data_IF_502612661321
#
_entry.id   IF_502612661321
#
_cell.length_a   1.000
_cell.length_b   1.000
_cell.length_c   1.000
_cell.angle_alpha   90.00
_cell.angle_beta   90.00
_cell.angle_gamma   90.00
#
_symmetry.space_group_name_H-M   'P 1'
#
loop_
_entity.id
_entity.type
_entity.pdbx_description
1 polymer ?
#
# COMPACT_ATOMS: atom_id res chain seq x y z
N UNK A 1 28.62 4.92 -21.87
CA UNK A 1 27.09 4.29 -22.20
C UNK A 1 27.05 3.25 -20.97
N UNK A 2 25.61 3.86 -20.13
CA UNK A 2 25.04 3.02 -19.06
C UNK A 2 24.27 2.07 -19.43
N UNK A 3 24.17 0.92 -19.82
CA UNK A 3 23.61 -0.38 -20.18
C UNK A 3 22.46 -0.61 -18.95
N UNK A 4 21.62 0.28 -18.59
CA UNK A 4 20.78 -0.06 -17.38
C UNK A 4 20.06 -1.90 -18.06
N UNK A 5 20.30 -2.61 -17.37
CA UNK A 5 20.13 -3.65 -17.43
C UNK A 5 18.74 -4.31 -16.92
N UNK A 6 18.02 -4.04 -17.83
CA UNK A 6 16.72 -4.23 -17.95
C UNK A 6 16.18 -5.42 -18.79
N UNK A 7 16.69 -6.31 -17.95
CA UNK A 7 16.16 -7.72 -18.59
C UNK A 7 14.57 -7.66 -18.93
N UNK A 8 14.38 -7.82 -20.73
CA UNK A 8 13.37 -8.33 -21.43
C UNK A 8 12.00 -6.77 -21.08
N UNK A 9 11.79 -6.09 -20.26
CA UNK A 9 11.09 -5.17 -20.05
C UNK A 9 10.90 -3.86 -21.12
N UNK A 10 10.43 -3.90 -21.93
CA UNK A 10 10.52 -2.34 -22.39
C UNK A 10 9.63 -1.65 -21.53
N UNK A 11 10.18 -0.52 -21.46
CA UNK A 11 9.43 0.60 -20.40
C UNK A 11 8.45 0.92 -21.20
N UNK A 12 6.97 0.63 -20.58
CA UNK A 12 5.79 0.82 -21.13
C UNK A 12 5.70 1.76 -21.55
N UNK A 13 4.57 2.30 -22.38
CA UNK A 13 4.17 3.95 -22.32
C UNK A 13 3.50 4.49 -21.36
N UNK A 14 2.65 3.43 -20.87
CA UNK A 14 1.95 3.45 -19.44
C UNK A 14 2.98 3.57 -18.36
N UNK A 15 4.24 3.03 -17.86
CA UNK A 15 5.06 3.32 -17.13
C UNK A 15 5.38 4.68 -17.31
N UNK A 16 6.21 5.22 -18.04
CA UNK A 16 6.68 6.67 -18.78
C UNK A 16 5.34 7.59 -18.32
N UNK A 17 4.32 7.07 -18.50
CA UNK A 17 3.18 8.31 -18.64
C UNK A 17 2.79 8.42 -16.88
N UNK A 18 2.88 7.37 -16.46
CA UNK A 18 2.92 7.07 -15.10
C UNK A 18 3.86 7.91 -14.09
N UNK A 19 4.90 7.62 -14.41
CA UNK A 19 6.44 7.98 -13.91
C UNK A 19 6.14 10.33 -14.36
N UNK A 20 5.54 10.66 -15.48
CA UNK A 20 5.50 11.77 -15.69
C UNK A 20 4.71 12.17 -15.18
N UNK A 21 3.42 11.38 -14.82
CA UNK A 21 2.13 12.21 -14.23
C UNK A 21 2.47 12.28 -12.56
N UNK A 22 3.33 11.41 -12.02
CA UNK A 22 4.30 11.56 -10.83
C UNK A 22 4.59 12.56 -10.45
N UNK A 23 5.47 13.24 -11.38
CA UNK A 23 6.18 14.83 -11.54
C UNK A 23 5.17 15.68 -11.12
N UNK A 24 4.17 15.61 -12.61
CA UNK A 24 3.36 16.64 -12.80
C UNK A 24 2.36 16.24 -11.48
N UNK A 25 2.08 15.88 -10.83
CA UNK A 25 1.43 15.90 -9.47
C UNK A 25 1.90 16.09 -8.25
N UNK A 26 3.27 15.49 -8.23
CA UNK A 26 4.43 16.08 -7.12
C UNK A 26 5.38 17.71 -7.26
N UNK A 27 5.03 18.31 -8.15
CA UNK A 27 5.22 19.77 -8.21
C UNK A 27 4.34 20.28 -7.61
N UNK A 28 3.18 20.60 -7.86
CA UNK A 28 1.69 21.33 -6.85
C UNK A 28 2.16 21.05 -5.24
N UNK A 29 2.23 19.40 -5.03
CA UNK A 29 2.63 18.96 -3.83
C UNK A 29 3.80 20.25 -3.04
N UNK A 30 4.56 20.51 -3.52
CA UNK A 30 5.54 21.88 -3.11
C UNK A 30 5.17 23.03 -2.30
N UNK A 31 4.09 23.20 -2.81
CA UNK A 31 3.11 24.87 -2.82
C UNK A 31 1.83 24.35 -1.94
N UNK A 32 1.60 23.63 -2.35
CA UNK A 32 0.17 23.29 -1.25
C UNK A 32 0.60 22.92 0.25
N UNK A 33 -0.11 23.99 1.05
CA UNK A 33 0.88 23.89 2.35
C UNK A 33 -0.19 23.03 3.49
N UNK A 34 -1.18 22.57 2.95
CA UNK A 34 -2.26 21.51 3.60
C UNK A 34 -2.11 19.95 3.74
N UNK A 35 -1.23 19.15 4.61
CA UNK A 35 -0.81 18.09 4.97
C UNK A 35 -2.24 17.29 4.53
N UNK A 36 -3.35 17.89 4.75
CA UNK A 36 -4.70 17.39 4.47
C UNK A 36 -4.96 17.18 3.14
N UNK A 37 -4.28 17.71 2.47
CA UNK A 37 -5.11 17.85 0.85
C UNK A 37 -3.57 16.76 0.64
N UNK A 38 -2.38 16.87 0.62
CA UNK A 38 -1.08 15.77 0.47
C UNK A 38 -1.82 14.21 0.36
N UNK A 39 -2.50 14.32 1.36
CA UNK A 39 -2.60 13.08 2.52
C UNK A 39 -3.62 12.39 1.67
N UNK A 40 -5.00 13.15 1.28
CA UNK A 40 -6.55 13.00 0.57
C UNK A 40 -5.92 12.46 -1.10
N UNK A 41 -5.14 13.51 -1.51
CA UNK A 41 -5.11 13.06 -2.60
C UNK A 41 -3.93 11.97 -2.92
N UNK A 42 -3.42 11.55 -2.21
CA UNK A 42 -2.29 10.71 -1.90
C UNK A 42 -3.37 9.22 -1.97
N UNK A 43 -4.29 9.35 -1.31
CA UNK A 43 -4.76 8.15 -0.87
C UNK A 43 -6.19 7.78 -1.78
N UNK A 44 -6.45 8.99 -2.90
CA UNK A 44 -7.37 9.07 -3.95
C UNK A 44 -6.68 8.50 -4.99
N UNK A 45 -5.27 8.60 -5.78
CA UNK A 45 -4.67 8.24 -6.47
C UNK A 45 -4.12 7.12 -6.22
N UNK A 46 -4.07 6.51 -5.41
CA UNK A 46 -3.70 5.17 -4.78
C UNK A 46 -4.23 3.93 -4.91
N UNK A 47 -5.62 4.44 -4.27
CA UNK A 47 -6.79 3.36 -4.49
C UNK A 47 -7.78 3.44 -5.89
N UNK A 48 -7.37 4.66 -6.56
CA UNK A 48 -7.86 4.49 -8.05
C UNK A 48 -7.16 3.63 -8.78
N UNK A 49 -5.55 3.88 -8.66
CA UNK A 49 -5.05 3.07 -9.47
C UNK A 49 -4.62 1.51 -9.37
N UNK A 50 -4.72 1.17 -7.63
CA UNK A 50 -5.09 -0.27 -7.56
C UNK A 50 -6.19 -0.61 -7.95
N UNK A 51 -7.52 0.01 -8.17
CA UNK A 51 -8.51 -0.59 -8.21
C UNK A 51 -8.68 -0.98 -9.94
N UNK A 52 -8.35 0.04 -10.46
CA UNK A 52 -7.87 0.25 -12.37
C UNK A 52 -7.16 -1.09 -12.53
N UNK A 53 -6.08 -1.51 -11.76
CA UNK A 53 -5.27 -2.55 -11.82
C UNK A 53 -5.76 -3.77 -11.83
N UNK A 54 -6.68 -3.88 -10.90
CA UNK A 54 -7.36 -5.03 -10.33
C UNK A 54 -8.77 -5.64 -11.56
N UNK A 55 -9.33 -4.16 -11.90
CA UNK A 55 -10.67 -4.71 -12.94
C UNK A 55 -10.33 -4.46 -14.52
N UNK A 56 -8.91 -4.24 -14.85
CA UNK A 56 -8.19 -4.63 -16.41
C UNK A 56 -8.40 -5.86 -16.38
N UNK A 57 -9.01 -5.82 -18.24
CA UNK A 57 -9.53 -7.24 -18.79
C UNK A 57 -8.09 -7.67 -18.96
N UNK A 58 -7.96 -9.22 -18.61
CA UNK A 58 -6.51 -9.72 -18.93
C UNK A 58 -7.50 -11.12 -20.01
N UNK A 59 -6.50 -11.09 -21.44
CA UNK A 59 -6.98 -11.74 -22.45
C UNK A 59 -6.76 -13.13 -22.16
N UNK A 60 -7.35 -13.60 -21.67
CA UNK A 60 -7.51 -15.15 -21.08
C UNK A 60 -9.07 -15.58 -20.55
N UNK A 61 -9.21 -16.81 -21.23
CA UNK A 61 -10.67 -17.19 -21.64
C UNK A 61 -11.35 -18.00 -20.36
N UNK A 62 -10.03 -18.83 -19.72
CA UNK A 62 -10.30 -19.62 -18.69
C UNK A 62 -10.28 -19.07 -17.03
N UNK A 63 -11.44 -19.28 -16.65
CA UNK A 63 -11.61 -18.96 -15.29
C UNK A 63 -11.01 -19.97 -14.00
N UNK A 64 -10.85 -19.92 -12.91
CA UNK A 64 -10.18 -19.84 -12.18
C UNK A 64 -10.43 -20.46 -11.04
N UNK A 65 -10.39 -21.41 -9.66
CA UNK A 65 -10.28 -21.62 -8.73
C UNK A 65 -10.24 -20.48 -7.46
N UNK A 66 -10.47 -19.78 -6.78
CA UNK A 66 -10.09 -19.49 -5.48
C UNK A 66 -8.71 -19.71 -5.36
N UNK A 67 -7.63 -19.52 -5.13
CA UNK A 67 -6.27 -19.90 -3.99
C UNK A 67 -6.41 -19.62 -2.55
N UNK A 68 -6.90 -20.32 -1.94
CA UNK A 68 -6.59 -20.32 -0.45
C UNK A 68 -5.34 -20.71 0.14
N UNK A 69 -4.56 -21.22 -0.44
CA UNK A 69 -2.97 -21.74 -0.05
C UNK A 69 -2.43 -20.33 0.29
N UNK A 70 -1.97 -19.57 0.86
CA UNK A 70 -0.96 -18.31 1.35
C UNK A 70 0.15 -18.76 0.48
N UNK A 71 0.93 -18.02 -0.18
CA UNK A 71 1.88 -18.04 -0.95
C UNK A 71 2.35 -18.95 -2.10
N UNK A 72 1.44 -19.80 -2.06
CA UNK A 72 1.38 -21.14 -3.11
C UNK A 72 1.45 -20.84 -4.05
N UNK A 73 2.47 -20.82 -5.17
CA UNK A 73 3.25 -20.54 -6.27
C UNK A 73 3.96 -19.44 -6.63
N UNK A 74 3.74 -18.60 -5.29
CA UNK A 74 4.43 -17.12 -5.81
C UNK A 74 6.15 -16.88 -4.74
N UNK A 75 6.13 -18.11 -4.02
CA UNK A 75 7.86 -17.94 -3.43
C UNK A 75 8.85 -19.15 -4.80
N UNK A 76 8.17 -19.47 -6.19
CA UNK A 76 8.91 -20.57 -6.85
C UNK A 76 9.32 -19.80 -8.24
N UNK A 77 9.73 -18.16 -8.34
CA UNK A 77 10.55 -17.64 -8.67
C UNK A 77 10.79 -16.06 -8.51
N UNK A 78 11.29 -15.36 -9.12
CA UNK A 78 11.54 -13.61 -8.58
C UNK A 78 10.53 -12.84 -9.15
N UNK A 79 10.04 -13.54 -10.28
CA UNK A 79 8.40 -12.77 -10.29
C UNK A 79 7.19 -12.60 -8.96
N UNK A 80 7.57 -13.71 -8.27
CA UNK A 80 6.35 -14.07 -7.23
C UNK A 80 7.28 -13.15 -6.02
N UNK A 81 8.06 -12.84 -5.78
CA UNK A 81 8.71 -11.61 -4.85
C UNK A 81 8.51 -10.21 -5.75
N UNK A 82 8.22 -9.80 -6.93
CA UNK A 82 8.04 -8.77 -7.67
C UNK A 82 6.37 -8.55 -7.29
N UNK A 83 5.53 -9.58 -7.39
CA UNK A 83 4.02 -9.55 -7.17
C UNK A 83 3.79 -9.09 -6.06
N UNK A 84 4.40 -9.78 -5.01
CA UNK A 84 4.22 -9.69 -3.70
C UNK A 84 4.57 -7.99 -2.88
N UNK A 85 5.85 -7.12 -3.80
CA UNK A 85 5.89 -6.07 -3.34
C UNK A 85 5.29 -5.12 -3.98
N UNK A 86 4.31 -5.65 -5.33
CA UNK A 86 3.22 -4.71 -6.28
C UNK A 86 1.75 -4.51 -5.50
N UNK A 87 1.75 -5.68 -4.81
CA UNK A 87 0.32 -5.74 -3.66
C UNK A 87 0.52 -4.81 -2.33
N UNK A 88 1.87 -5.32 -1.94
CA UNK A 88 2.15 -4.67 -0.48
C UNK A 88 2.40 -3.17 -0.42
N UNK A 89 2.94 -2.85 -1.70
CA UNK A 89 3.65 -1.06 -1.60
C UNK A 89 2.35 -0.26 -1.77
N UNK A 90 0.94 -0.71 -2.55
CA UNK A 90 0.06 0.38 -2.58
C UNK A 90 -0.82 0.51 -1.00
N UNK A 91 -0.94 -0.51 -0.51
CA UNK A 91 -1.66 -0.66 0.46
C UNK A 91 -0.46 0.30 2.11
N UNK A 92 1.03 -0.27 1.93
CA UNK A 92 1.80 0.40 2.62
C UNK A 92 1.55 2.32 2.56
N UNK A 93 1.67 2.23 1.17
CA UNK A 93 1.49 3.95 0.81
C UNK A 93 0.45 4.68 1.81
N UNK A 94 -0.89 3.68 1.36
CA UNK A 94 -2.13 4.59 1.62
C UNK A 94 -2.44 4.54 3.31
N UNK A 95 -1.83 3.46 3.68
CA UNK A 95 -1.71 3.10 5.28
C UNK A 95 -0.57 4.49 5.73
N UNK A 96 0.36 4.56 5.17
CA UNK A 96 0.99 5.86 5.01
C UNK A 96 0.55 7.13 5.13
N UNK A 97 0.04 7.08 4.03
CA UNK A 97 -0.71 8.73 4.12
C UNK A 97 -2.03 9.19 4.75
N UNK A 98 -3.04 7.82 5.48
CA UNK A 98 -3.57 7.99 6.61
C UNK A 98 -3.50 8.16 7.66
N UNK A 99 -1.73 7.67 8.41
CA UNK A 99 -1.44 7.66 9.24
C UNK A 99 -0.58 9.30 9.06
N UNK A 100 -0.33 9.92 7.98
CA UNK A 100 0.49 11.24 7.97
C UNK A 100 -0.55 12.54 8.35
N UNK A 101 -2.25 12.38 7.46
CA UNK A 101 -3.23 12.99 8.12
C UNK A 101 -4.32 12.80 8.97
N UNK A 102 -3.80 11.87 9.75
CA UNK A 102 -4.86 11.35 11.36
C UNK A 102 -4.04 12.25 12.11
N UNK A 103 -4.89 12.70 13.19
CA UNK A 103 -4.32 13.58 14.65
C UNK A 103 -4.08 11.98 15.37
N UNK A 104 -3.29 12.31 16.49
CA UNK A 104 -2.65 11.21 17.23
C UNK A 104 -4.16 10.63 18.03
N UNK A 105 -4.83 11.20 18.22
CA UNK A 105 -6.08 11.15 18.90
C UNK A 105 -7.30 10.33 18.68
N UNK A 106 -7.26 10.08 17.00
CA UNK A 106 -8.27 9.23 16.25
C UNK A 106 -7.26 8.10 15.32
N UNK A 107 -6.17 7.70 15.82
CA UNK A 107 -5.38 6.87 15.05
C UNK A 107 -5.48 5.59 15.58
N UNK A 108 -5.88 5.12 16.56
CA UNK A 108 -6.33 3.89 16.63
C UNK A 108 -7.97 3.42 15.77
N UNK A 109 -8.71 4.88 15.74
CA UNK A 109 -9.57 4.02 15.04
C UNK A 109 -9.49 3.88 13.64
N UNK A 110 -8.58 4.79 13.14
CA UNK A 110 -8.92 4.85 11.57
C UNK A 110 -7.64 3.88 10.91
N UNK A 111 -7.07 3.06 12.00
CA UNK A 111 -6.14 2.14 12.02
C UNK A 111 -7.00 0.85 11.85
N UNK A 112 -7.81 0.98 12.81
CA UNK A 112 -8.79 -0.51 13.14
C UNK A 112 -9.89 -0.22 11.63
N UNK A 113 -10.85 0.89 11.74
CA UNK A 113 -11.54 0.82 10.76
C UNK A 113 -11.02 1.32 9.31
N UNK A 114 -9.83 1.46 9.29
CA UNK A 114 -9.35 1.37 7.85
C UNK A 114 -8.85 0.05 7.57
N UNK A 115 -8.23 -0.82 8.55
CA UNK A 115 -8.34 -1.94 8.39
C UNK A 115 -8.81 -3.03 7.55
N UNK A 116 -10.23 -3.20 8.79
CA UNK A 116 -11.05 -3.75 8.46
C UNK A 116 -11.77 -3.48 7.22
N UNK A 117 -12.40 -2.03 6.63
CA UNK A 117 -12.50 -1.77 5.17
C UNK A 117 -11.62 -2.06 4.33
N UNK A 118 -10.46 -2.16 4.67
CA UNK A 118 -9.85 -3.20 3.68
C UNK A 118 -9.70 -4.56 3.42
N UNK A 119 -9.58 -5.35 4.24
CA UNK A 119 -10.26 -6.23 4.66
C UNK A 119 -11.45 -6.92 3.85
N UNK A 120 -12.27 -6.31 3.85
CA UNK A 120 -13.90 -6.23 3.37
C UNK A 120 -13.62 -6.27 1.64
N UNK A 121 -13.02 -5.10 1.15
CA UNK A 121 -12.59 -4.80 -0.03
C UNK A 121 -11.76 -5.19 -0.92
N UNK A 122 -10.36 -5.91 -0.17
CA UNK A 122 -9.78 -6.78 -1.10
C UNK A 122 -10.19 -8.40 -1.09
N UNK A 123 -10.72 -8.74 0.02
CA UNK A 123 -11.15 -9.99 0.12
C UNK A 123 -12.78 -9.99 -0.49
N UNK A 124 -13.68 -9.42 -1.14
CA UNK A 124 -14.27 -8.95 -1.75
C UNK A 124 -14.06 -8.76 -3.37
N UNK A 125 -12.93 -8.23 -3.67
CA UNK A 125 -11.97 -8.01 -5.12
C UNK A 125 -11.50 -9.31 -5.36
N UNK A 126 -10.98 -10.20 -4.79
CA UNK A 126 -10.31 -11.38 -4.99
C UNK A 126 -11.30 -12.35 -5.26
N UNK A 127 -12.37 -12.35 -3.97
CA UNK A 127 -13.74 -13.13 -4.16
C UNK A 127 -14.38 -13.12 -5.52
N UNK A 128 -14.37 -11.41 -6.26
CA UNK A 128 -15.42 -11.52 -7.45
C UNK A 128 -14.17 -11.86 -8.57
N UNK A 129 -12.73 -12.01 -8.66
CA UNK A 129 -11.68 -11.77 -9.40
C UNK A 129 -12.14 -13.64 -9.92
N UNK A 130 -12.29 -14.17 -9.25
CA UNK A 130 -12.63 -15.86 -9.80
C UNK A 130 -13.39 -15.80 -10.76
N UNK A 131 -14.71 -14.98 -11.11
CA UNK A 131 -15.57 -15.01 -11.56
C UNK A 131 -15.40 -13.71 -13.44
N UNK A 132 -14.19 -13.63 -13.24
CA UNK A 132 -13.48 -13.04 -14.44
C UNK A 132 -12.51 -13.96 -15.08
N UNK A 133 -12.57 -13.99 -16.43
CA UNK A 133 -11.78 -14.63 -17.35
C UNK A 133 -10.07 -13.99 -16.81
N UNK A 134 -9.46 -15.29 -16.90
CA UNK A 134 -8.30 -15.26 -16.81
C UNK A 134 -7.48 -14.90 -15.65
N UNK A 135 -8.20 -14.67 -14.90
CA UNK A 135 -8.10 -13.96 -13.23
C UNK A 135 -8.47 -15.19 -12.29
N UNK A 136 -7.31 -15.17 -11.68
CA UNK A 136 -8.09 -16.10 -10.08
C UNK A 136 -7.85 -15.23 -8.79
N UNK A 137 -8.69 -15.66 -7.97
CA UNK A 137 -8.51 -14.67 -6.21
C UNK A 137 -7.56 -15.73 -5.35
N UNK A 138 -7.09 -14.59 -5.14
CA UNK A 138 -5.70 -15.10 -4.06
C UNK A 138 -5.97 -14.68 -2.98
N UNK A 139 -6.07 -15.75 -1.86
CA UNK A 139 -5.64 -15.23 -0.65
C UNK A 139 -4.71 -14.44 0.50
N UNK A 140 -3.56 -14.58 -0.50
CA UNK A 140 -2.04 -14.03 -0.45
C UNK A 140 -2.65 -12.59 -0.71
N UNK A 141 -2.89 -12.12 -1.55
CA UNK A 141 -3.27 -10.80 -1.63
C UNK A 141 -3.87 -9.84 -0.77
N UNK A 142 -4.84 -10.84 0.12
CA UNK A 142 -5.79 -9.83 1.46
C UNK A 142 -4.44 -10.05 2.04
N UNK A 143 -3.48 -10.92 2.25
CA UNK A 143 -2.88 -11.07 3.49
C UNK A 143 -1.76 -10.27 3.35
N UNK A 144 -1.26 -9.73 2.26
CA UNK A 144 -0.05 -8.73 2.07
C UNK A 144 -0.51 -7.43 2.12
N UNK A 145 -2.29 -6.96 1.40
CA UNK A 145 -2.81 -5.87 1.56
C UNK A 145 -2.86 -5.29 2.88
N UNK A 146 -3.35 -5.97 3.88
CA UNK A 146 -3.64 -5.95 5.51
C UNK A 146 -2.20 -6.01 5.90
N UNK A 147 -1.08 -6.91 5.81
CA UNK A 147 0.27 -6.46 6.32
C UNK A 147 0.67 -4.71 5.96
N UNK A 148 0.75 -4.35 4.98
CA UNK A 148 1.05 -2.76 4.11
C UNK A 148 0.14 -2.33 5.25
N UNK A 149 -0.82 -2.13 5.59
CA UNK A 149 -2.13 -1.46 6.08
C UNK A 149 -1.22 -1.24 7.73
N UNK A 150 -1.45 -2.48 7.89
CA UNK A 150 -1.07 -2.09 9.55
C UNK A 150 0.58 -1.83 9.77
N UNK A 151 1.46 -1.85 9.02
CA UNK A 151 2.76 -1.76 9.16
C UNK A 151 3.30 -0.49 9.57
N UNK A 152 2.43 0.74 8.72
CA UNK A 152 2.90 2.30 9.58
C UNK A 152 2.26 2.77 10.63
N UNK A 153 1.28 1.80 10.84
CA UNK A 153 0.66 2.26 12.54
C UNK A 153 1.45 1.79 13.40
N UNK A 154 1.48 0.49 13.26
CA UNK A 154 2.90 -0.22 14.15
C UNK A 154 4.00 0.90 14.32
N UNK A 155 4.59 0.92 12.96
CA UNK A 155 5.69 1.84 13.13
C UNK A 155 5.89 3.24 13.87
N UNK A 156 4.59 4.31 13.90
CA UNK A 156 4.32 4.91 14.30
C UNK A 156 4.06 5.08 15.54
N UNK A 157 3.07 4.05 16.25
CA UNK A 157 2.84 3.61 17.76
C UNK A 157 4.34 3.60 18.36
N UNK A 158 5.43 2.98 17.83
CA UNK A 158 6.51 2.59 18.76
C UNK A 158 7.13 3.72 18.79
N UNK A 159 7.46 4.29 17.41
CA UNK A 159 7.78 5.90 17.87
C UNK A 159 7.58 6.97 18.84
N UNK A 160 5.93 6.81 18.63
CA UNK A 160 5.27 7.91 19.65
C UNK A 160 5.86 7.60 20.95
N UNK A 161 5.50 6.22 21.10
CA UNK A 161 5.89 5.26 22.81
C UNK A 161 7.63 5.58 23.42
N UNK A 162 8.60 5.78 22.21
CA UNK A 162 9.76 5.90 22.59
C UNK A 162 9.96 7.20 22.82
N UNK A 163 9.19 7.99 21.86
CA UNK A 163 9.38 9.61 22.58
C UNK A 163 8.95 9.79 23.97
N UNK A 164 7.89 9.15 24.01
CA UNK A 164 7.28 9.77 25.69
C UNK A 164 8.01 8.81 26.49
N UNK A 165 8.71 8.02 26.73
CA UNK A 165 9.92 7.29 27.33
C UNK A 165 11.11 8.24 27.94
N UNK A 166 11.47 8.66 26.56
CA UNK A 166 12.61 9.88 26.64
C UNK A 166 12.28 10.94 27.34
N UNK A 167 11.07 11.27 27.15
CA UNK A 167 10.51 12.82 27.63
C UNK A 167 10.59 12.73 29.29
N UNK A 168 9.67 11.41 29.38
CA UNK A 168 9.65 11.07 31.12
C UNK A 168 11.11 10.91 31.82
N UNK A 169 12.31 10.01 31.64
CA UNK A 169 13.58 10.25 31.94
C UNK A 169 14.35 11.82 31.82
N UNK A 170 13.88 12.49 31.15
CA UNK A 170 14.56 14.08 31.33
C UNK A 170 14.07 14.94 32.11
N UNK A 171 12.52 14.52 32.76
CA UNK A 171 12.04 15.31 33.63
C UNK A 171 12.58 14.67 34.52
N UNK A 172 12.70 13.63 35.08
CA UNK A 172 12.72 12.96 36.01
C UNK A 172 14.79 13.26 36.43
N UNK A 173 15.66 13.45 35.41
CA UNK A 173 16.37 13.98 35.65
C UNK A 173 16.80 15.50 36.27
N UNK A 174 15.73 16.36 35.77
CA UNK A 174 15.71 17.76 36.29
C UNK A 174 15.18 17.73 37.71
N UNK A 175 14.33 17.11 38.32
CA UNK A 175 13.44 16.81 39.65
C UNK A 175 14.73 16.22 40.63
N UNK A 176 15.79 15.63 39.89
CA UNK A 176 16.90 15.30 40.61
C UNK A 176 17.92 16.16 41.34
N UNK A 177 18.16 17.65 40.39
CA UNK A 177 19.20 18.34 40.85
C UNK A 177 18.40 19.73 41.53
#
# INVERSE_FOLDING_TARGET
MLKILVTGRQLSLEALLGAVLAVFFLLPFRVLPKKEIIGTTGIILISAGFTLSEIAAVPELRTYEFNWIPFGGQMDSLNGLQNILDIFWPFFALSYFACYITPSYRRLEVAVFGGITILITLFGLEWFQQYLPGRYGDITQVLLGIAGWIIPWYLDATEYARKDFYASRGEARRTLK
#
